data_IF_867154572963
#
_entry.id   IF_867154572963
#
_cell.length_a   1.000
_cell.length_b   1.000
_cell.length_c   1.000
_cell.angle_alpha   90.00
_cell.angle_beta   90.00
_cell.angle_gamma   90.00
#
_symmetry.space_group_name_H-M   'P 1'
#
loop_
_entity.id
_entity.type
_entity.pdbx_description
1 polymer ?
#
# COMPACT_ATOMS: atom_id res chain seq x y z
N UNK A 1 15.21 -13.30 12.35
CA UNK A 1 15.21 -14.54 12.10
C UNK A 1 16.74 -15.39 12.81
N UNK A 2 16.05 -16.13 13.05
CA UNK A 2 17.56 -16.99 13.69
C UNK A 2 17.92 -18.16 12.75
N UNK A 3 19.14 -18.55 12.71
CA UNK A 3 18.97 -20.35 12.31
C UNK A 3 18.97 -21.46 13.12
N UNK A 4 18.71 -22.14 13.26
CA UNK A 4 18.29 -23.32 14.65
C UNK A 4 18.84 -24.47 14.09
N UNK A 5 19.25 -25.24 14.24
CA UNK A 5 19.37 -26.92 14.17
C UNK A 5 18.79 -27.46 15.20
N UNK A 6 17.72 -28.25 15.03
CA UNK A 6 17.11 -29.47 15.54
C UNK A 6 17.53 -31.10 15.94
N UNK A 7 18.25 -31.78 17.08
CA UNK A 7 18.32 -32.83 16.55
C UNK A 7 17.34 -33.53 17.63
N UNK A 8 16.59 -34.51 17.14
CA UNK A 8 15.95 -35.50 17.84
C UNK A 8 16.26 -36.51 18.37
N UNK A 9 16.54 -36.98 19.45
CA UNK A 9 16.93 -38.48 19.61
C UNK A 9 15.77 -39.40 20.57
N UNK A 10 15.85 -40.56 20.47
CA UNK A 10 14.71 -41.27 21.32
C UNK A 10 14.62 -40.82 22.42
N UNK A 11 15.67 -40.00 23.10
CA UNK A 11 15.08 -40.11 24.70
C UNK A 11 15.31 -38.38 24.84
N UNK A 12 15.70 -37.45 23.81
CA UNK A 12 15.88 -35.82 24.26
C UNK A 12 15.85 -34.91 22.70
N UNK A 13 16.00 -34.15 22.54
CA UNK A 13 15.46 -32.67 22.14
C UNK A 13 16.32 -31.98 22.33
N UNK A 14 17.29 -31.39 21.19
CA UNK A 14 18.26 -30.55 21.28
C UNK A 14 18.34 -29.55 20.37
N UNK A 15 18.51 -28.29 20.81
CA UNK A 15 18.20 -27.42 20.29
C UNK A 15 19.89 -26.43 20.28
N UNK A 16 20.41 -26.37 18.93
CA UNK A 16 21.48 -25.59 18.72
C UNK A 16 20.68 -23.64 17.73
N UNK A 17 20.93 -22.71 18.31
CA UNK A 17 21.09 -21.56 17.64
C UNK A 17 21.81 -21.06 17.65
N UNK A 18 21.86 -20.99 15.88
CA UNK A 18 22.87 -20.25 15.38
C UNK A 18 24.25 -21.10 15.11
N UNK A 19 23.70 -22.25 14.86
CA UNK A 19 25.13 -23.57 15.04
C UNK A 19 25.82 -22.91 13.88
N UNK A 20 25.33 -22.20 12.86
CA UNK A 20 26.79 -21.63 11.54
C UNK A 20 27.13 -20.32 11.49
N UNK A 21 28.04 -19.63 11.85
CA UNK A 21 28.43 -18.27 11.75
C UNK A 21 27.68 -17.89 10.60
N UNK A 22 28.00 -17.96 9.17
CA UNK A 22 28.02 -17.35 8.31
C UNK A 22 26.08 -17.52 7.58
N UNK A 23 25.30 -18.15 8.40
CA UNK A 23 24.03 -18.09 8.26
C UNK A 23 23.53 -16.64 8.85
N UNK A 24 24.24 -16.36 10.28
CA UNK A 24 23.79 -15.90 11.09
C UNK A 24 24.01 -14.32 10.51
N UNK A 25 25.60 -13.92 9.78
CA UNK A 25 25.45 -13.44 9.75
C UNK A 25 24.86 -12.70 8.19
N UNK A 26 24.72 -13.64 7.56
CA UNK A 26 23.68 -13.70 6.19
C UNK A 26 22.01 -12.95 6.65
N UNK A 27 21.57 -13.49 7.81
CA UNK A 27 20.69 -13.07 8.33
C UNK A 27 20.61 -11.96 8.65
N UNK A 28 21.36 -11.43 9.84
CA UNK A 28 22.25 -10.29 10.44
C UNK A 28 22.45 -9.01 9.53
N UNK A 29 23.46 -8.89 8.48
CA UNK A 29 23.36 -8.37 7.34
C UNK A 29 23.26 -8.91 5.76
N UNK A 30 22.18 -9.24 5.34
CA UNK A 30 22.12 -9.74 4.28
C UNK A 30 22.44 -9.26 2.98
N UNK A 31 22.70 -7.85 2.76
CA UNK A 31 23.91 -7.30 1.93
C UNK A 31 24.42 -5.65 2.40
N UNK A 32 25.02 -4.99 1.37
CA UNK A 32 26.01 -4.18 2.10
C UNK A 32 24.95 -3.48 2.09
N UNK A 33 23.83 -2.87 2.29
CA UNK A 33 22.88 -1.52 2.24
C UNK A 33 21.90 -2.11 3.50
N UNK A 34 21.57 -2.90 3.24
CA UNK A 34 20.57 -3.07 4.70
C UNK A 34 20.86 -4.12 5.75
N UNK A 35 20.59 -4.23 7.05
CA UNK A 35 20.03 -5.13 8.01
C UNK A 35 18.96 -6.25 7.57
N UNK A 36 19.19 -7.46 8.06
CA UNK A 36 17.76 -8.38 8.02
C UNK A 36 16.46 -7.73 8.56
N UNK A 37 16.29 -6.78 9.45
CA UNK A 37 15.28 -6.25 9.62
C UNK A 37 14.84 -5.14 8.43
N UNK A 38 15.81 -4.63 7.66
CA UNK A 38 15.28 -3.96 6.82
C UNK A 38 14.96 -4.59 5.44
N UNK A 39 15.32 -5.16 5.29
CA UNK A 39 15.08 -6.49 4.40
C UNK A 39 13.69 -7.26 4.42
N UNK A 40 13.50 -7.61 5.77
CA UNK A 40 12.07 -8.32 6.10
C UNK A 40 10.76 -6.91 5.87
N UNK A 41 11.00 -5.72 6.50
CA UNK A 41 10.39 -4.86 6.34
C UNK A 41 9.98 -4.13 4.79
N UNK A 42 11.05 -4.26 3.94
CA UNK A 42 10.50 -4.20 2.42
C UNK A 42 9.95 -5.44 1.67
N UNK A 43 10.17 -6.71 2.01
CA UNK A 43 9.53 -7.87 1.66
C UNK A 43 8.09 -7.35 2.09
N UNK A 44 8.00 -7.72 2.90
CA UNK A 44 6.77 -7.27 3.74
C UNK A 44 5.57 -6.04 3.01
N UNK A 45 5.96 -4.90 3.04
CA UNK A 45 5.77 -4.33 1.98
C UNK A 45 5.93 -4.20 0.83
N UNK A 46 6.10 -4.73 0.00
CA UNK A 46 6.24 -5.59 -1.56
C UNK A 46 4.84 -7.00 -1.32
N UNK A 47 5.21 -7.71 -0.46
CA UNK A 47 3.62 -8.48 -0.24
C UNK A 47 2.43 -8.21 -0.16
N UNK A 48 2.33 -6.58 0.92
CA UNK A 48 0.86 -5.82 0.82
C UNK A 48 0.77 -5.40 0.14
N UNK A 49 1.66 -4.93 -1.06
CA UNK A 49 0.85 -4.04 -2.01
C UNK A 49 0.70 -4.74 -3.09
N UNK A 50 1.61 -5.69 -3.44
CA UNK A 50 1.36 -6.53 -4.56
C UNK A 50 1.35 -7.96 -4.80
N UNK A 51 1.05 -8.48 -3.48
CA UNK A 51 0.46 -9.87 -3.00
C UNK A 51 1.91 -10.88 -3.62
N UNK A 52 2.76 -9.96 -3.98
CA UNK A 52 4.36 -10.55 -4.70
C UNK A 52 5.41 -10.03 -3.64
N UNK A 53 6.48 -10.57 -2.91
CA UNK A 53 7.51 -9.84 -2.87
C UNK A 53 8.60 -11.14 -3.12
N UNK A 54 9.91 -9.96 -4.13
CA UNK A 54 11.00 -11.41 -4.33
C UNK A 54 11.85 -11.16 -3.86
N UNK A 55 13.09 -12.03 -3.33
CA UNK A 55 14.38 -11.34 -2.56
C UNK A 55 15.30 -12.55 -3.81
N UNK A 56 16.99 -12.08 -4.33
CA UNK A 56 17.39 -12.89 -4.82
C UNK A 56 18.87 -13.24 -4.02
N UNK A 57 18.98 -14.72 -3.57
CA UNK A 57 20.13 -14.80 -2.90
C UNK A 57 21.24 -15.02 -4.19
N UNK A 58 22.40 -13.95 -3.53
CA UNK A 58 24.11 -14.38 -4.62
C UNK A 58 24.30 -15.58 -3.46
N UNK A 59 25.04 -16.32 -4.80
CA UNK A 59 25.81 -17.76 -3.80
C UNK A 59 27.69 -17.73 -4.23
N UNK A 60 28.05 -17.75 -3.30
CA UNK A 60 29.68 -18.16 -3.75
C UNK A 60 30.02 -18.86 -4.81
N UNK A 61 31.35 -18.95 -5.18
CA UNK A 61 32.21 -20.18 -5.87
C UNK A 61 32.02 -21.47 -5.52
N UNK A 62 31.31 -21.81 -4.07
CA UNK A 62 30.88 -23.23 -3.60
C UNK A 62 29.59 -23.31 -3.62
N UNK A 63 28.56 -22.45 -4.17
CA UNK A 63 27.33 -22.46 -4.04
C UNK A 63 26.62 -21.83 -2.47
N UNK A 64 27.44 -21.77 -1.59
CA UNK A 64 26.99 -20.68 -0.46
C UNK A 64 26.13 -19.66 -0.80
N UNK A 65 24.82 -19.22 0.37
CA UNK A 65 24.45 -17.92 0.73
C UNK A 65 25.28 -17.09 1.01
N UNK A 66 25.80 -15.85 -0.25
CA UNK A 66 26.61 -14.98 0.29
C UNK A 66 26.07 -13.60 0.39
N UNK A 67 24.96 -13.46 0.10
CA UNK A 67 23.78 -12.12 -0.01
C UNK A 67 22.65 -12.64 -0.60
N UNK A 68 21.58 -11.84 -0.09
CA UNK A 68 20.13 -11.72 -0.29
C UNK A 68 20.11 -10.04 -0.59
N UNK A 69 19.16 -10.33 -1.80
CA UNK A 69 19.01 -8.73 -2.18
C UNK A 69 17.08 -8.64 -2.19
N UNK A 70 16.60 -7.72 -2.24
CA UNK A 70 15.24 -7.57 -2.57
C UNK A 70 15.05 -6.65 -4.15
N UNK A 71 14.10 -7.54 -4.42
CA UNK A 71 13.88 -7.27 -5.91
C UNK A 71 12.77 -6.48 -6.17
N UNK A 72 12.59 -5.01 -6.66
CA UNK A 72 11.68 -4.07 -7.08
C UNK A 72 11.74 -4.01 -8.33
N UNK A 73 11.12 -5.02 -8.99
CA UNK A 73 10.47 -5.09 -10.25
C UNK A 73 9.32 -4.82 -10.71
N UNK A 74 9.25 -4.03 -11.89
CA UNK A 74 7.64 -3.63 -12.63
C UNK A 74 6.89 -4.74 -13.07
N UNK A 75 8.18 -5.48 -13.66
CA UNK A 75 6.68 -7.35 -14.02
C UNK A 75 7.83 -8.02 -13.71
N UNK A 76 7.30 -9.60 -13.30
CA UNK A 76 7.81 -10.64 -12.82
C UNK A 76 7.31 -11.93 -13.74
N UNK A 77 8.24 -12.44 -14.54
CA UNK A 77 7.40 -13.52 -15.49
C UNK A 77 8.28 -14.92 -15.14
N UNK A 78 7.29 -15.63 -15.51
CA UNK A 78 7.91 -17.18 -14.75
C UNK A 78 7.91 -17.79 -16.36
N UNK A 79 9.12 -18.33 -16.32
CA UNK A 79 9.72 -18.90 -17.62
C UNK A 79 10.14 -20.42 -17.38
N UNK A 80 10.36 -21.42 -18.38
CA UNK A 80 10.62 -22.62 -17.93
C UNK A 80 11.76 -22.67 -19.35
N UNK A 81 13.09 -23.79 -18.88
CA UNK A 81 13.91 -24.10 -19.67
C UNK A 81 13.27 -25.60 -20.27
N UNK A 82 14.49 -25.97 -21.26
CA UNK A 82 13.62 -27.13 -22.22
C UNK A 82 14.62 -28.49 -20.79
N UNK A 83 14.82 -28.28 -20.04
CA UNK A 83 14.43 -29.31 -18.92
C UNK A 83 13.61 -29.25 -18.08
N UNK A 84 12.63 -28.15 -17.91
CA UNK A 84 11.43 -28.16 -16.95
C UNK A 84 12.41 -27.36 -15.71
N UNK A 85 12.90 -26.45 -15.40
CA UNK A 85 13.23 -25.88 -14.67
C UNK A 85 12.85 -24.71 -14.85
N UNK A 86 12.25 -23.68 -13.47
CA UNK A 86 11.61 -22.63 -13.41
C UNK A 86 13.00 -21.87 -13.03
N UNK A 87 12.29 -20.48 -13.79
CA UNK A 87 13.16 -19.13 -13.57
C UNK A 87 12.11 -18.24 -13.74
N UNK A 88 12.55 -17.25 -12.83
CA UNK A 88 11.63 -15.66 -12.57
C UNK A 88 12.88 -14.88 -13.52
N UNK A 89 12.05 -14.05 -14.53
CA UNK A 89 12.42 -13.16 -15.05
C UNK A 89 11.80 -11.61 -14.54
N UNK A 90 12.58 -10.89 -14.31
CA UNK A 90 12.25 -9.45 -13.65
C UNK A 90 12.58 -8.52 -15.11
N UNK A 91 11.37 -7.92 -15.35
CA UNK A 91 11.71 -6.46 -15.99
C UNK A 91 11.97 -5.26 -14.61
N UNK A 92 13.15 -4.51 -14.97
CA UNK A 92 13.49 -3.42 -13.52
C UNK A 92 13.16 -1.95 -14.24
N UNK A 93 12.83 -1.11 -13.33
CA UNK A 93 12.48 0.36 -14.16
C UNK A 93 13.52 0.73 -14.92
N UNK A 94 14.72 0.57 -14.54
CA UNK A 94 16.01 0.82 -15.63
C UNK A 94 15.78 0.53 -17.28
N UNK A 95 14.89 -0.48 -17.47
CA UNK A 95 14.93 -1.21 -18.52
C UNK A 95 15.75 -2.47 -18.40
N UNK A 96 16.11 -2.52 -17.31
CA UNK A 96 17.19 -4.27 -17.52
C UNK A 96 16.58 -5.38 -17.26
N UNK A 97 17.18 -6.13 -17.71
CA UNK A 97 15.96 -7.85 -17.25
C UNK A 97 17.09 -8.71 -16.64
N UNK A 98 16.60 -9.10 -15.81
CA UNK A 98 17.92 -10.11 -14.79
C UNK A 98 16.61 -11.22 -14.92
N UNK A 99 17.29 -12.42 -15.17
CA UNK A 99 16.71 -13.74 -15.17
C UNK A 99 17.80 -14.41 -13.83
N UNK A 100 16.49 -15.17 -12.84
CA UNK A 100 17.18 -16.10 -12.33
C UNK A 100 16.15 -17.98 -11.99
N UNK A 101 17.51 -18.40 -11.45
CA UNK A 101 16.72 -19.74 -10.87
C UNK A 101 15.68 -19.37 -9.89
N UNK A 102 14.60 -20.20 -9.86
CA UNK A 102 14.01 -20.15 -8.54
C UNK A 102 14.15 -20.39 -7.37
N UNK A 103 14.78 -21.28 -7.49
CA UNK A 103 15.88 -21.97 -6.52
C UNK A 103 16.31 -20.83 -5.57
N UNK A 104 17.46 -20.15 -6.47
CA UNK A 104 17.63 -18.67 -5.86
C UNK A 104 16.64 -17.75 -6.05
N UNK A 105 15.55 -17.54 -5.57
CA UNK A 105 14.19 -16.89 -5.47
C UNK A 105 14.12 -17.17 -4.04
N UNK A 106 14.02 -16.12 -3.26
CA UNK A 106 13.19 -16.10 -2.03
C UNK A 106 11.78 -15.28 -2.56
N UNK A 107 9.96 -16.18 -2.34
CA UNK A 107 9.72 -15.61 -2.68
C UNK A 107 8.49 -15.58 -1.92
N UNK A 108 7.82 -15.02 -1.45
CA UNK A 108 6.43 -14.98 -0.79
C UNK A 108 5.33 -14.30 -1.58
N UNK A 109 4.15 -14.77 -1.61
CA UNK A 109 2.80 -14.54 -1.77
C UNK A 109 1.80 -14.31 -1.05
N UNK A 110 1.08 -13.37 -1.20
CA UNK A 110 -0.30 -13.35 -0.80
C UNK A 110 -0.91 -13.31 -1.68
N UNK A 111 -2.43 -14.28 -1.41
CA UNK A 111 -3.99 -14.50 -1.76
C UNK A 111 -3.44 -15.56 -3.14
N UNK A 112 -2.63 -16.45 -2.51
CA UNK A 112 -2.21 -17.88 -3.66
C UNK A 112 -3.55 -18.81 -3.85
N UNK A 113 -4.06 -18.61 -4.88
CA UNK A 113 -5.21 -19.58 -5.30
C UNK A 113 -5.24 -19.55 -6.81
N UNK A 114 -5.70 -18.60 -7.97
CA UNK A 114 -5.27 -18.81 -8.78
C UNK A 114 -4.44 -19.16 -9.65
N UNK A 115 -3.23 -18.71 -9.58
CA UNK A 115 -2.10 -18.93 -10.10
C UNK A 115 -0.90 -19.75 -9.63
N UNK A 116 -0.52 -20.87 -10.22
CA UNK A 116 0.76 -22.08 -9.59
C UNK A 116 1.81 -21.42 -9.05
N UNK A 117 1.87 -20.57 -9.44
CA UNK A 117 3.48 -19.19 -8.97
C UNK A 117 3.50 -18.26 -8.14
N UNK A 118 2.66 -17.66 -8.93
CA UNK A 118 2.03 -15.74 -8.31
C UNK A 118 1.03 -15.62 -7.43
N UNK A 119 1.00 -15.07 -6.57
CA UNK A 119 -0.13 -14.77 -5.46
C UNK A 119 -0.66 -13.26 -6.64
N UNK A 120 -2.03 -13.64 -6.31
CA UNK A 120 -3.04 -12.75 -6.92
C UNK A 120 -3.24 -10.98 -6.57
N UNK A 121 -3.18 -10.01 -7.75
CA UNK A 121 -3.10 -9.41 -7.47
C UNK A 121 -3.94 -7.90 -6.90
N UNK A 122 -3.83 -7.20 -5.76
CA UNK A 122 -4.65 -6.55 -4.71
C UNK A 122 -5.20 -5.79 -5.86
N UNK A 123 -4.68 -5.00 -6.93
CA UNK A 123 -5.33 -3.85 -7.51
C UNK A 123 -6.58 -4.05 -8.04
N UNK A 124 -7.11 -5.05 -8.73
CA UNK A 124 -8.72 -5.15 -9.51
C UNK A 124 -9.57 -4.77 -7.99
N UNK A 125 -8.85 -5.21 -6.70
CA UNK A 125 -10.05 -4.68 -5.75
C UNK A 125 -9.77 -3.42 -5.16
N UNK A 126 -8.85 -3.22 -4.99
CA UNK A 126 -8.34 -1.86 -3.82
C UNK A 126 -8.94 -0.51 -5.02
N UNK A 127 -8.30 -1.19 -6.62
CA UNK A 127 -8.64 0.47 -7.08
C UNK A 127 -9.91 0.91 -7.51
N UNK A 128 -11.02 0.14 -7.69
CA UNK A 128 -12.15 0.80 -7.48
C UNK A 128 -12.57 1.80 -5.98
N UNK A 129 -11.81 1.14 -5.00
CA UNK A 129 -11.85 1.72 -3.60
C UNK A 129 -11.53 3.06 -3.79
N UNK A 130 -10.10 3.04 -4.16
CA UNK A 130 -9.29 4.28 -4.29
C UNK A 130 -9.98 4.93 -5.08
N UNK A 131 -10.80 4.98 -6.21
CA UNK A 131 -11.15 5.85 -7.32
C UNK A 131 -12.62 6.59 -6.44
N UNK A 132 -13.13 6.44 -5.72
CA UNK A 132 -14.49 6.86 -4.86
C UNK A 132 -13.46 7.93 -3.80
N UNK A 133 -12.42 7.04 -3.21
CA UNK A 133 -11.98 7.92 -2.09
C UNK A 133 -11.24 9.05 -2.72
N UNK A 134 -10.81 8.63 -3.87
CA UNK A 134 -9.71 9.98 -4.91
C UNK A 134 -11.22 11.41 -5.06
N UNK A 135 -11.94 10.77 -5.55
CA UNK A 135 -13.29 11.58 -6.20
C UNK A 135 -14.17 12.22 -4.97
N UNK A 136 -14.29 11.95 -3.85
CA UNK A 136 -14.84 12.44 -2.82
C UNK A 136 -13.91 13.27 -2.52
N UNK A 137 -12.69 13.18 -2.02
CA UNK A 137 -11.97 14.14 -1.80
C UNK A 137 -11.55 15.31 -2.44
N UNK A 138 -11.83 15.23 -4.31
CA UNK A 138 -11.71 16.40 -4.65
C UNK A 138 -12.98 16.85 -4.70
N UNK A 139 -14.27 16.20 -4.83
CA UNK A 139 -15.51 16.72 -4.26
C UNK A 139 -15.81 17.84 -2.92
N UNK A 140 -15.16 17.34 -2.21
CA UNK A 140 -14.61 18.40 -1.01
C UNK A 140 -14.19 19.78 -1.15
N UNK A 141 -12.80 19.57 -1.50
CA UNK A 141 -12.28 20.35 -2.23
C UNK A 141 -12.58 21.55 -3.27
N UNK A 142 -13.67 20.76 -3.93
CA UNK A 142 -14.60 21.58 -5.02
C UNK A 142 -15.38 22.58 -4.23
N UNK A 143 -16.18 21.54 -3.36
CA UNK A 143 -17.19 22.44 -2.08
C UNK A 143 -16.10 23.26 -1.09
N UNK A 144 -15.33 23.11 -0.71
CA UNK A 144 -14.77 24.51 -0.10
C UNK A 144 -14.46 25.24 -1.10
N UNK A 145 -13.96 25.19 -2.14
CA UNK A 145 -13.51 26.32 -2.50
C UNK A 145 -15.05 26.64 -3.37
N UNK A 146 -16.11 26.24 -3.37
CA UNK A 146 -17.14 27.29 -4.12
C UNK A 146 -18.27 27.61 -3.24
N UNK A 147 -17.84 27.14 -1.64
CA UNK A 147 -18.26 27.82 -0.87
C UNK A 147 -18.13 29.18 -0.25
N UNK A 148 -16.46 29.53 -0.50
CA UNK A 148 -15.95 30.94 -0.80
C UNK A 148 -16.80 31.41 -1.66
N UNK A 149 -17.54 31.28 -2.94
CA UNK A 149 -18.20 32.31 -3.44
C UNK A 149 -19.25 32.18 -3.44
N UNK A 150 -19.94 33.34 -2.96
CA UNK A 150 -20.88 33.72 -2.99
C UNK A 150 -21.69 34.04 -4.74
N UNK A 151 -22.32 33.24 -4.80
CA UNK A 151 -22.73 33.22 -5.94
C UNK A 151 -24.66 33.78 -6.00
N UNK A 152 -24.58 35.62 -6.80
CA UNK A 152 -25.70 35.97 -6.88
C UNK A 152 -26.50 36.66 -8.25
N UNK A 153 -27.56 36.45 -8.44
CA UNK A 153 -28.28 36.54 -9.54
C UNK A 153 -28.77 37.93 -9.06
N UNK A 154 -28.26 39.03 -10.15
CA UNK A 154 -29.13 40.61 -10.11
C UNK A 154 -29.71 40.08 -11.27
N UNK A 155 -31.44 40.26 -10.95
CA UNK A 155 -31.70 40.57 -12.35
C UNK A 155 -32.18 42.13 -12.47
N UNK A 156 -32.76 42.53 -13.35
CA UNK A 156 -32.91 43.69 -13.94
C UNK A 156 -34.59 44.12 -14.60
N UNK A 157 -35.31 44.78 -14.12
CA UNK A 157 -36.46 44.74 -14.68
C UNK A 157 -36.49 45.95 -15.90
N UNK A 158 -35.54 46.09 -16.36
CA UNK A 158 -35.06 46.96 -17.36
C UNK A 158 -34.13 46.64 -18.45
N UNK A 159 -34.51 46.51 -20.18
CA UNK A 159 -33.71 46.01 -20.99
C UNK A 159 -31.87 47.09 -20.58
N UNK A 160 -31.38 46.90 -20.41
CA UNK A 160 -29.90 47.34 -20.59
C UNK A 160 -28.90 46.86 -21.58
N UNK A 161 -27.98 47.57 -21.66
CA UNK A 161 -26.60 47.38 -22.53
C UNK A 161 -25.91 46.38 -21.92
N UNK A 162 -25.35 45.44 -22.60
CA UNK A 162 -24.44 44.43 -22.03
C UNK A 162 -23.02 44.71 -21.06
N UNK A 163 -23.11 45.92 -21.58
CA UNK A 163 -22.05 46.73 -20.86
C UNK A 163 -22.34 47.52 -19.27
N UNK A 164 -23.31 47.88 -19.10
CA UNK A 164 -23.67 48.46 -18.38
C UNK A 164 -24.39 47.62 -17.29
N UNK A 165 -25.07 46.46 -17.72
CA UNK A 165 -24.97 44.67 -17.16
C UNK A 165 -23.82 44.61 -16.87
N UNK A 166 -22.86 44.45 -17.08
CA UNK A 166 -21.45 44.06 -16.67
C UNK A 166 -21.18 44.94 -15.50
N UNK A 167 -21.16 46.55 -15.80
CA UNK A 167 -20.85 47.53 -14.66
C UNK A 167 -21.50 47.34 -13.39
N UNK A 168 -22.53 47.24 -13.90
CA UNK A 168 -23.95 46.88 -12.25
C UNK A 168 -23.36 45.78 -11.53
N UNK A 169 -22.79 44.78 -12.12
CA UNK A 169 -22.36 43.35 -11.62
C UNK A 169 -20.85 43.52 -11.02
N UNK A 170 -20.05 44.14 -11.33
CA UNK A 170 -18.84 44.76 -10.58
C UNK A 170 -18.64 45.87 -9.36
N UNK A 171 -19.87 46.87 -9.71
CA UNK A 171 -20.18 47.58 -8.72
C UNK A 171 -20.82 46.92 -7.72
N UNK A 172 -21.65 45.72 -7.42
CA UNK A 172 -22.39 45.20 -6.71
C UNK A 172 -21.45 44.63 -6.19
N UNK A 173 -20.35 43.45 -7.04
CA UNK A 173 -19.36 42.83 -6.14
C UNK A 173 -18.56 43.66 -5.50
N UNK A 174 -17.78 44.73 -5.56
CA UNK A 174 -17.29 45.79 -5.06
C UNK A 174 -17.53 46.28 -4.01
N UNK A 175 -18.71 46.59 -4.24
CA UNK A 175 -19.74 47.31 -2.37
C UNK A 175 -19.82 46.47 -1.49
N UNK A 176 -20.55 44.95 -2.51
CA UNK A 176 -21.25 44.04 -1.11
C UNK A 176 -20.53 42.97 -0.96
N UNK A 177 -19.34 42.56 -1.92
CA UNK A 177 -19.02 41.15 -1.68
C UNK A 177 -17.16 41.57 -0.80
N UNK A 178 -16.84 42.54 -0.86
CA UNK A 178 -15.20 42.51 -0.65
C UNK A 178 -15.31 42.62 1.24
N UNK A 179 -14.83 41.55 2.07
CA UNK A 179 -14.62 41.33 2.76
C UNK A 179 -14.47 43.13 3.70
N UNK A 180 -13.71 43.84 3.61
CA UNK A 180 -13.66 45.31 3.84
C UNK A 180 -14.59 46.17 4.12
N UNK A 181 -16.01 45.69 3.76
CA UNK A 181 -16.60 46.74 3.09
C UNK A 181 -18.22 45.48 4.94
N UNK A 182 -17.54 46.05 6.07
CA UNK A 182 -18.48 44.87 7.45
C UNK A 182 -19.17 45.45 7.83
N UNK A 183 -20.22 46.12 7.14
CA UNK A 183 -21.65 46.91 7.27
C UNK A 183 -22.77 45.97 7.12
N UNK A 184 -22.79 44.53 6.88
CA UNK A 184 -23.96 43.66 6.48
C UNK A 184 -25.01 44.19 6.35
N UNK A 185 -25.08 44.96 5.58
CA UNK A 185 -26.56 45.86 4.77
C UNK A 185 -26.24 46.11 3.84
N UNK A 186 -27.17 45.38 2.93
CA UNK A 186 -27.05 45.79 1.22
C UNK A 186 -28.41 46.53 1.02
N UNK A 187 -27.91 48.15 0.24
CA UNK A 187 -29.16 48.36 -0.37
C UNK A 187 -29.46 48.19 -2.03
N UNK A 188 -29.99 47.90 -2.86
CA UNK A 188 -30.69 47.39 -4.13
C UNK A 188 -31.32 48.69 -4.67
N UNK A 189 -31.05 49.14 -5.70
CA UNK A 189 -32.16 49.79 -6.03
C UNK A 189 -33.53 49.17 -6.60
N UNK A 190 -34.43 50.11 -5.97
CA UNK A 190 -36.00 49.13 -6.91
C UNK A 190 -36.15 48.57 -8.27
N UNK A 191 -35.06 48.99 -9.11
CA UNK A 191 -35.13 48.33 -10.63
C UNK A 191 -34.43 47.15 -10.48
N UNK A 192 -33.58 46.62 -9.52
CA UNK A 192 -33.13 45.30 -9.85
C UNK A 192 -33.29 44.55 -8.19
N UNK A 193 -33.28 43.14 -8.57
CA UNK A 193 -33.36 42.16 -7.58
C UNK A 193 -32.18 41.51 -7.39
N UNK A 194 -31.72 40.64 -6.49
CA UNK A 194 -30.58 40.25 -5.90
C UNK A 194 -30.85 38.95 -5.31
N UNK A 195 -30.84 38.05 -5.78
CA UNK A 195 -31.31 36.58 -5.81
C UNK A 195 -29.90 35.75 -5.13
N UNK A 196 -30.03 35.54 -4.20
CA UNK A 196 -28.39 34.28 -4.14
C UNK A 196 -29.14 32.89 -4.28
N UNK A 197 -28.03 32.44 -5.09
CA UNK A 197 -28.29 31.21 -5.45
C UNK A 197 -27.35 30.01 -4.39
N UNK A 198 -28.45 29.47 -3.64
CA UNK A 198 -27.13 28.20 -2.61
C UNK A 198 -26.90 27.13 -4.11
N UNK A 199 -25.22 27.42 -3.81
CA UNK A 199 -24.84 26.35 -5.34
C UNK A 199 -24.97 24.80 -4.24
N UNK A 200 -25.23 23.81 -5.01
CA UNK A 200 -26.09 22.63 -4.41
C UNK A 200 -24.36 21.68 -4.68
N UNK A 201 -23.63 22.37 -3.97
CA UNK A 201 -22.29 21.58 -3.84
C UNK A 201 -22.60 19.96 -3.41
N UNK A 202 -22.19 19.28 -4.16
CA UNK A 202 -22.26 17.54 -3.54
C UNK A 202 -21.00 17.57 -2.33
N UNK A 203 -21.80 17.67 -0.93
CA UNK A 203 -20.72 17.08 0.05
C UNK A 203 -21.20 15.55 0.40
N UNK A 204 -20.08 14.60 0.27
CA UNK A 204 -20.08 13.57 0.18
C UNK A 204 -20.55 13.31 2.26
N UNK A 205 -22.04 12.03 1.73
CA UNK A 205 -22.49 11.80 3.13
C UNK A 205 -21.23 11.01 4.03
N UNK A 206 -21.37 11.10 5.72
CA UNK A 206 -20.31 11.11 6.23
C UNK A 206 -19.85 9.65 6.52
N UNK A 207 -21.15 9.22 6.65
CA UNK A 207 -21.75 7.31 6.67
C UNK A 207 -20.96 6.29 5.30
N UNK A 208 -20.80 7.44 3.86
CA UNK A 208 -20.97 6.48 3.03
C UNK A 208 -18.84 6.48 3.26
N UNK A 209 -18.27 7.80 3.33
CA UNK A 209 -17.12 7.31 3.79
C UNK A 209 -16.37 6.21 5.06
N UNK A 210 -17.28 6.84 5.85
CA UNK A 210 -16.95 5.97 7.13
C UNK A 210 -17.21 4.23 6.33
N UNK A 211 -18.30 3.89 5.35
CA UNK A 211 -18.17 2.60 4.89
C UNK A 211 -17.30 2.16 4.39
N UNK A 212 -16.41 3.24 3.36
CA UNK A 212 -15.54 2.98 2.28
C UNK A 212 -14.20 2.77 3.03
N UNK A 213 -14.45 3.60 4.04
CA UNK A 213 -12.77 3.40 4.94
C UNK A 213 -12.95 2.11 5.46
N UNK A 214 -13.93 1.85 6.08
CA UNK A 214 -14.14 0.27 6.74
C UNK A 214 -13.95 -1.10 5.44
N UNK A 215 -14.99 -0.88 4.39
CA UNK A 215 -14.24 -1.71 3.02
C UNK A 215 -12.85 -1.88 2.74
N UNK A 216 -11.56 -0.69 3.13
CA UNK A 216 -10.05 -0.78 2.84
C UNK A 216 -9.82 -1.68 4.16
N UNK A 217 -10.08 -0.98 4.99
CA UNK A 217 -9.89 -2.08 6.25
C UNK A 217 -9.82 -3.25 6.12
N UNK A 218 -11.55 -3.54 5.50
CA UNK A 218 -11.60 -5.46 5.72
C UNK A 218 -10.62 -5.91 4.54
N UNK A 219 -10.40 -5.23 3.42
CA UNK A 219 -9.16 -5.63 2.48
C UNK A 219 -7.93 -6.01 2.76
N UNK A 220 -7.39 -5.08 3.73
CA UNK A 220 -6.34 -5.28 4.60
C UNK A 220 -6.38 -6.17 5.73
N UNK A 221 -7.80 -7.05 6.42
CA UNK A 221 -7.53 -7.52 7.12
C UNK A 221 -7.54 -6.57 8.70
N UNK A 222 -7.74 -5.44 8.56
CA UNK A 222 -7.13 -4.81 9.51
C UNK A 222 -8.30 -3.89 10.24
N UNK A 223 -8.78 -3.10 11.38
CA UNK A 223 -9.46 -2.40 11.87
C UNK A 223 -9.16 -1.66 12.38
N UNK A 224 -10.10 -0.10 12.68
CA UNK A 224 -9.19 1.05 12.99
C UNK A 224 -8.65 1.14 14.76
N UNK A 225 -8.78 0.54 15.34
CA UNK A 225 -8.03 0.48 16.71
C UNK A 225 -6.57 -0.24 16.21
N UNK A 226 -6.40 -0.85 15.50
CA UNK A 226 -4.78 -1.65 15.06
C UNK A 226 -4.36 0.15 14.21
N UNK A 227 -4.87 0.72 13.42
CA UNK A 227 -4.03 1.51 12.62
C UNK A 227 -4.00 2.85 13.25
N UNK A 228 -4.66 3.14 14.53
CA UNK A 228 -4.25 4.36 15.73
C UNK A 228 -3.63 3.66 16.58
N UNK A 229 -3.51 2.86 16.67
CA UNK A 229 -2.24 1.97 17.93
C UNK A 229 -3.34 2.04 19.31
N UNK A 230 -4.46 2.00 19.01
CA UNK A 230 -5.33 1.36 20.80
C UNK A 230 -6.12 0.14 20.52
N UNK A 231 -5.63 -0.41 19.84
CA UNK A 231 -6.18 -2.13 20.00
C UNK A 231 -5.98 -2.51 21.46
N UNK A 232 -6.89 -3.49 21.76
CA UNK A 232 -7.02 -4.24 23.03
C UNK A 232 -6.09 -5.39 23.10
N UNK A 233 -5.49 -5.75 23.72
CA UNK A 233 -4.81 -7.10 23.73
C UNK A 233 -5.31 -8.41 22.84
N UNK A 234 -6.69 -8.81 23.11
CA UNK A 234 -7.67 -9.63 22.40
C UNK A 234 -7.28 -8.92 20.76
N UNK A 235 -7.30 -7.65 20.38
CA UNK A 235 -7.48 -7.18 18.94
C UNK A 235 -6.16 -7.73 18.46
N UNK A 236 -5.40 -7.29 18.97
CA UNK A 236 -3.81 -7.66 18.60
C UNK A 236 -3.52 -8.99 18.61
N UNK A 237 -3.96 -9.94 20.00
CA UNK A 237 -3.45 -11.46 19.67
C UNK A 237 -4.20 -11.55 18.28
N UNK A 238 -5.95 -11.35 18.35
CA UNK A 238 -6.40 -11.48 16.64
C UNK A 238 -5.94 -11.39 15.42
N UNK A 239 -5.07 -10.03 15.34
CA UNK A 239 -4.53 -9.62 14.25
C UNK A 239 -3.39 -10.45 13.76
N UNK A 240 -2.33 -10.38 14.98
CA UNK A 240 -0.89 -11.55 15.05
C UNK A 240 -1.33 -12.30 14.45
N UNK A 241 -2.23 -12.99 14.80
CA UNK A 241 -2.76 -14.59 14.09
C UNK A 241 -3.23 -14.50 13.18
N UNK A 242 -3.91 -13.81 12.70
CA UNK A 242 -5.00 -13.99 11.03
C UNK A 242 -3.45 -13.29 10.51
N UNK A 243 -3.23 -12.03 10.61
CA UNK A 243 -2.10 -11.71 9.45
C UNK A 243 -0.82 -11.64 9.61
N UNK A 244 -0.22 -11.60 11.11
CA UNK A 244 1.08 -11.28 10.80
C UNK A 244 1.75 -12.81 10.92
N UNK A 245 1.25 -13.89 11.93
CA UNK A 245 1.54 -15.32 12.15
C UNK A 245 2.43 -15.72 10.70
N UNK A 246 1.36 -15.68 9.30
CA UNK A 246 0.62 -16.65 8.13
C UNK A 246 2.36 -16.27 7.74
N UNK A 247 2.23 -15.01 7.65
CA UNK A 247 3.86 -14.05 6.85
C UNK A 247 4.90 -14.64 7.28
N UNK A 248 5.00 -14.54 8.46
CA UNK A 248 6.01 -15.12 9.30
C UNK A 248 6.55 -16.60 9.51
N UNK A 249 5.50 -16.96 9.37
CA UNK A 249 5.34 -18.74 8.59
C UNK A 249 5.86 -19.35 7.36
N UNK A 250 5.65 -18.23 6.51
CA UNK A 250 6.01 -17.94 5.25
C UNK A 250 7.58 -17.87 4.84
N UNK A 251 7.67 -16.40 5.36
CA UNK A 251 9.11 -16.11 5.33
C UNK A 251 10.34 -16.93 5.88
N UNK A 252 9.68 -18.11 7.05
CA UNK A 252 10.61 -18.78 7.85
C UNK A 252 10.79 -20.06 6.54
N UNK A 253 10.02 -20.60 6.06
CA UNK A 253 9.34 -21.89 5.04
C UNK A 253 10.65 -21.41 3.66
N UNK A 254 10.27 -19.82 3.75
CA UNK A 254 11.29 -19.97 1.88
C UNK A 254 12.37 -19.69 2.37
N UNK A 255 13.28 -19.01 3.53
CA UNK A 255 14.15 -18.62 4.07
C UNK A 255 14.93 -20.46 4.07
N UNK A 256 14.18 -21.45 4.69
CA UNK A 256 14.84 -22.79 5.12
C UNK A 256 14.84 -23.17 3.43
N UNK A 257 13.84 -23.09 3.17
CA UNK A 257 13.67 -24.07 2.01
C UNK A 257 14.66 -23.77 0.67
N UNK A 258 15.12 -22.14 0.97
CA UNK A 258 15.96 -21.85 0.17
C UNK A 258 17.94 -21.03 0.30
N UNK A 259 18.07 -21.42 1.75
CA UNK A 259 19.45 -21.52 2.28
C UNK A 259 19.31 -22.74 2.70
N UNK A 260 18.99 -23.80 3.23
CA UNK A 260 19.64 -24.82 3.20
C UNK A 260 19.10 -25.96 2.05
N UNK A 261 19.53 -26.88 1.69
CA UNK A 261 19.74 -27.86 0.60
C UNK A 261 19.15 -28.78 1.62
N UNK A 262 18.27 -29.66 1.02
CA UNK A 262 17.27 -30.49 1.54
C UNK A 262 17.89 -31.93 2.63
N UNK A 263 18.85 -32.07 1.88
CA UNK A 263 20.25 -33.20 3.02
C UNK A 263 20.23 -32.30 4.64
N UNK A 264 20.78 -30.86 4.43
CA UNK A 264 20.81 -30.25 5.69
C UNK A 264 19.60 -29.76 6.54
N UNK A 265 18.12 -29.69 5.61
CA UNK A 265 16.78 -29.72 6.18
C UNK A 265 16.27 -30.91 6.96
N UNK A 266 16.81 -32.25 6.48
CA UNK A 266 16.82 -33.14 6.75
C UNK A 266 17.55 -33.27 8.16
N UNK A 267 18.56 -32.75 8.25
CA UNK A 267 19.32 -33.00 9.86
C UNK A 267 18.96 -31.89 11.22
N UNK A 268 17.83 -31.32 10.52
CA UNK A 268 17.07 -30.02 11.58
C UNK A 268 17.27 -28.62 11.20
N UNK A 269 17.99 -28.21 10.54
CA UNK A 269 18.24 -27.28 9.81
C UNK A 269 16.98 -26.25 9.69
N UNK A 270 16.66 -24.93 10.34
CA UNK A 270 15.61 -24.51 9.42
C UNK A 270 15.77 -22.85 10.21
N UNK A 271 15.01 -21.52 9.57
CA UNK A 271 15.40 -20.75 10.16
C UNK A 271 13.48 -20.43 10.99
N UNK A 272 13.71 -19.67 11.95
CA UNK A 272 12.81 -19.33 12.53
C UNK A 272 12.97 -17.67 13.04
#
# INVERSE_FOLDING_TARGET
AKHIRETITAQTRKIAVNPEPYIRFLLEEPNQYMTGQMLQEKLAAQLVLNNNAFAVILRDENGLPNAIFPVAAMQADAVYDAGGNLYLKFYMQNGSVLTFAYDDVIHLRGDFYENDIFGDPIAPAIVPLMEIVTTTDQGIVKAIRNSAVIRWLLMFAASMRPEDVKQRAQDFADSFLNVTNGTGVAAVDAKAEAKQIDPKDYVPNAAQMDKTTQRIYALFNTNPHIVTSIATEDEQSAYFDAEIEPVLKQLSGEYTRKLFSRRERGCGNRIV
#
